data_IF_708054797754
#
_entry.id   IF_708054797754
#
_cell.length_a   1.000
_cell.length_b   1.000
_cell.length_c   1.000
_cell.angle_alpha   90.00
_cell.angle_beta   90.00
_cell.angle_gamma   90.00
#
_symmetry.space_group_name_H-M   'P 1'
#
loop_
_entity.id
_entity.type
_entity.pdbx_description
1 polymer ?
#
# COMPACT_ATOMS: atom_id res chain seq x y z
N UNK A 1 14.48 35.89 3.99
CA UNK A 1 16.18 37.12 3.95
C UNK A 1 16.89 36.49 5.12
N UNK A 2 17.99 36.17 4.57
CA UNK A 2 19.02 35.52 5.36
C UNK A 2 19.43 36.50 6.38
N UNK A 3 19.84 36.04 7.68
CA UNK A 3 19.33 36.81 8.69
C UNK A 3 21.15 36.36 9.80
N UNK A 4 22.21 36.85 9.56
CA UNK A 4 23.41 36.71 10.11
C UNK A 4 23.33 37.82 11.13
N UNK A 5 23.53 36.98 12.24
CA UNK A 5 24.89 37.37 13.69
C UNK A 5 25.55 36.89 14.25
N UNK A 6 26.86 37.61 15.05
CA UNK A 6 27.49 36.77 15.49
C UNK A 6 28.20 37.39 16.86
N UNK A 7 28.55 36.49 17.59
CA UNK A 7 29.07 36.93 19.47
C UNK A 7 30.29 36.49 19.39
N UNK A 8 31.45 36.89 19.40
CA UNK A 8 32.46 36.94 20.16
C UNK A 8 32.66 36.13 22.02
N UNK A 9 32.93 34.80 21.94
CA UNK A 9 33.35 34.82 23.23
C UNK A 9 34.80 34.71 23.91
N UNK A 10 35.28 35.15 24.66
CA UNK A 10 36.47 34.79 25.25
C UNK A 10 37.29 33.58 25.89
N UNK A 11 37.60 32.53 25.25
CA UNK A 11 38.23 31.68 25.77
C UNK A 11 39.10 31.40 24.64
N UNK A 12 40.19 30.62 25.24
CA UNK A 12 41.62 31.24 24.55
C UNK A 12 41.88 30.49 22.97
N UNK A 13 41.67 29.70 23.14
CA UNK A 13 42.18 28.67 22.01
C UNK A 13 41.14 28.64 20.63
N UNK A 14 39.93 29.02 20.30
CA UNK A 14 39.60 29.39 19.26
C UNK A 14 39.23 30.84 19.15
N UNK A 15 39.89 31.37 18.28
CA UNK A 15 39.63 32.88 17.87
C UNK A 15 38.76 33.24 16.73
N UNK A 16 38.08 32.33 15.83
CA UNK A 16 37.27 32.47 14.85
C UNK A 16 35.55 32.69 15.25
N UNK A 17 34.60 32.93 14.32
CA UNK A 17 33.67 33.09 14.30
C UNK A 17 32.88 31.94 13.66
N UNK A 18 31.81 31.35 14.27
CA UNK A 18 30.49 30.63 13.62
C UNK A 18 29.57 31.03 12.84
N UNK A 19 29.22 31.25 11.85
CA UNK A 19 28.12 31.38 11.26
C UNK A 19 27.54 29.91 10.87
N UNK A 20 26.06 30.34 11.30
CA UNK A 20 24.98 29.20 11.60
C UNK A 20 23.66 29.57 10.76
N UNK A 21 23.68 28.59 9.69
CA UNK A 21 22.55 28.71 8.75
C UNK A 21 21.84 27.22 8.88
N UNK A 22 20.35 27.55 8.18
CA UNK A 22 19.43 26.90 7.51
C UNK A 22 19.10 26.86 6.24
N UNK A 23 18.49 25.71 5.40
CA UNK A 23 18.00 25.35 4.14
C UNK A 23 16.85 25.88 4.13
N UNK A 24 16.04 25.83 5.68
CA UNK A 24 14.65 26.07 5.30
C UNK A 24 14.28 26.37 6.88
N UNK A 25 13.29 27.97 7.34
CA UNK A 25 13.02 28.18 8.90
C UNK A 25 11.65 27.69 8.48
N UNK A 26 10.53 27.36 7.91
CA UNK A 26 9.58 26.23 8.40
C UNK A 26 9.18 25.85 7.19
N UNK A 27 8.77 24.40 7.45
CA UNK A 27 8.78 23.27 7.14
C UNK A 27 7.57 23.16 7.05
N UNK A 28 6.51 22.06 6.16
CA UNK A 28 5.52 21.43 5.95
C UNK A 28 5.29 20.24 6.19
N UNK A 29 4.39 19.52 6.18
CA UNK A 29 4.29 17.78 6.81
C UNK A 29 5.61 17.18 5.62
N UNK A 30 6.51 16.78 6.40
CA UNK A 30 7.36 15.37 5.12
C UNK A 30 8.46 16.51 5.01
N UNK A 31 8.89 17.59 5.38
CA UNK A 31 10.11 18.33 5.36
C UNK A 31 10.67 18.15 6.11
N UNK A 32 12.45 18.55 5.52
CA UNK A 32 13.50 18.95 6.92
C UNK A 32 14.03 19.63 6.23
N UNK A 33 15.24 20.02 7.23
CA UNK A 33 15.83 21.18 7.34
C UNK A 33 16.83 20.82 7.11
N UNK A 34 18.42 21.68 6.12
CA UNK A 34 19.55 21.36 6.86
C UNK A 34 20.39 22.40 7.90
N UNK A 35 20.80 22.24 8.45
CA UNK A 35 22.00 23.08 9.16
C UNK A 35 22.97 23.29 9.18
N UNK A 36 23.91 24.40 9.21
CA UNK A 36 24.92 24.02 8.21
C UNK A 36 25.79 24.98 9.22
N UNK A 37 26.87 24.46 9.71
CA UNK A 37 27.65 25.47 10.67
C UNK A 37 28.62 25.74 10.08
N UNK A 38 29.47 26.95 9.97
CA UNK A 38 30.74 27.20 8.90
C UNK A 38 31.32 28.09 9.75
N UNK A 39 32.93 27.82 10.14
CA UNK A 39 34.08 28.18 10.92
C UNK A 39 34.88 29.36 9.74
N UNK A 40 34.81 30.80 10.39
CA UNK A 40 35.83 31.72 9.86
C UNK A 40 37.48 31.17 9.81
N UNK A 41 37.81 29.98 10.28
CA UNK A 41 39.01 29.55 10.50
C UNK A 41 38.89 27.86 10.55
N UNK A 42 40.21 27.33 10.20
CA UNK A 42 40.03 25.72 10.63
C UNK A 42 40.41 25.63 12.29
N UNK A 43 39.22 24.49 12.81
CA UNK A 43 38.81 24.29 13.91
C UNK A 43 40.90 23.68 14.53
N UNK A 44 41.06 23.80 15.70
CA UNK A 44 42.41 23.81 16.12
C UNK A 44 42.26 22.53 16.82
N UNK A 45 43.58 21.85 16.67
CA UNK A 45 43.56 20.35 17.24
C UNK A 45 42.73 20.46 19.26
N UNK A 46 42.38 19.46 19.22
CA UNK A 46 41.74 19.22 20.67
C UNK A 46 39.91 19.94 20.67
N UNK A 47 39.86 20.58 19.65
CA UNK A 47 38.22 21.44 19.33
C UNK A 47 37.35 20.75 18.90
N UNK A 48 36.31 20.89 19.19
CA UNK A 48 34.87 20.47 18.24
C UNK A 48 34.12 21.53 18.28
N UNK A 49 33.78 20.89 16.67
CA UNK A 49 32.23 21.64 16.41
C UNK A 49 31.32 21.07 16.50
N UNK A 50 30.35 21.42 17.12
CA UNK A 50 28.97 21.15 17.61
C UNK A 50 27.49 21.66 17.55
N UNK A 51 27.05 20.70 16.92
CA UNK A 51 25.19 21.39 16.45
C UNK A 51 24.59 20.84 17.68
N UNK A 52 23.58 21.51 18.80
CA UNK A 52 23.19 21.29 19.55
C UNK A 52 21.28 21.66 19.33
N UNK A 53 20.58 21.00 20.04
CA UNK A 53 19.13 21.70 20.42
C UNK A 53 18.69 22.53 20.99
N UNK A 54 18.00 22.97 21.62
CA UNK A 54 17.25 23.55 22.82
C UNK A 54 17.16 22.64 23.90
N UNK A 55 16.75 21.37 23.59
CA UNK A 55 16.93 20.64 25.08
C UNK A 55 18.04 19.86 25.52
N UNK A 56 19.43 20.70 24.44
CA UNK A 56 21.06 20.26 24.83
C UNK A 56 21.14 18.85 24.42
N UNK A 57 20.39 18.23 23.15
CA UNK A 57 20.87 17.47 22.39
C UNK A 57 21.93 17.51 21.65
N UNK A 58 22.94 16.94 21.56
CA UNK A 58 23.78 16.99 20.59
C UNK A 58 23.74 16.47 18.71
N UNK A 59 23.35 17.04 17.91
CA UNK A 59 23.15 16.37 17.09
C UNK A 59 24.21 16.06 15.65
N UNK A 60 25.42 16.90 16.00
CA UNK A 60 26.29 16.37 15.22
C UNK A 60 27.29 17.36 16.02
N UNK A 61 28.46 16.36 15.31
CA UNK A 61 30.22 16.50 16.16
C UNK A 61 31.09 16.11 14.85
N UNK A 62 31.78 17.63 14.48
CA UNK A 62 33.12 17.99 13.79
C UNK A 62 34.10 17.88 14.14
N UNK A 63 35.19 17.28 14.50
CA UNK A 63 36.71 17.58 14.35
C UNK A 63 37.73 17.02 13.67
N UNK A 64 38.53 17.14 13.76
CA UNK A 64 39.76 17.10 13.27
C UNK A 64 40.06 15.88 13.26
N UNK A 65 40.44 14.35 12.16
CA UNK A 65 40.45 13.44 12.48
C UNK A 65 41.83 13.06 11.45
N UNK A 66 41.52 14.13 10.34
CA UNK A 66 42.92 13.96 9.25
C UNK A 66 42.55 15.50 8.47
N UNK A 67 41.63 16.02 8.62
CA UNK A 67 41.56 17.23 7.64
C UNK A 67 41.28 18.22 8.75
N UNK A 68 41.64 19.65 7.83
CA UNK A 68 41.23 21.12 8.62
C UNK A 68 39.66 21.08 8.53
N UNK A 69 38.83 21.20 10.05
CA UNK A 69 37.65 21.00 9.77
C UNK A 69 37.37 22.57 9.51
N UNK A 70 36.39 23.03 8.72
CA UNK A 70 35.39 24.34 8.66
C UNK A 70 34.45 24.43 8.33
N UNK A 71 33.58 22.85 8.45
CA UNK A 71 32.37 23.39 8.12
C UNK A 71 31.90 21.95 8.81
N UNK A 72 30.37 21.98 9.08
CA UNK A 72 29.92 20.62 10.20
C UNK A 72 28.26 21.19 9.23
N UNK A 73 27.42 19.93 9.13
CA UNK A 73 26.33 20.03 8.58
C UNK A 73 25.21 18.60 9.42
N UNK A 74 24.03 19.02 9.39
CA UNK A 74 23.35 17.87 10.20
C UNK A 74 21.50 18.24 9.69
N UNK A 75 20.72 17.13 9.19
CA UNK A 75 19.55 16.95 8.94
C UNK A 75 18.88 17.14 10.31
N UNK A 76 17.27 18.04 9.84
CA UNK A 76 16.43 18.17 11.10
C UNK A 76 15.06 17.82 10.53
N UNK A 77 13.93 17.35 11.93
CA UNK A 77 12.67 17.60 10.95
C UNK A 77 11.91 17.70 12.99
N UNK A 78 11.38 19.30 13.22
CA UNK A 78 10.61 18.63 14.30
C UNK A 78 9.43 18.62 13.92
N UNK A 79 8.84 18.10 15.58
CA UNK A 79 7.42 17.42 15.16
C UNK A 79 6.18 18.43 14.44
N UNK A 80 5.30 18.11 14.01
CA UNK A 80 4.46 18.54 13.45
C UNK A 80 3.91 19.86 14.48
N UNK A 81 3.95 21.11 14.49
CA UNK A 81 3.40 21.71 15.19
C UNK A 81 4.42 22.97 16.41
N UNK A 82 5.31 21.88 15.60
CA UNK A 82 6.92 22.68 16.93
C UNK A 82 7.48 23.52 16.69
N UNK A 83 8.35 24.35 16.87
CA UNK A 83 9.54 25.54 17.07
C UNK A 83 10.35 24.59 17.46
N UNK A 84 11.40 24.34 17.30
CA UNK A 84 13.02 24.28 17.73
C UNK A 84 13.84 25.07 17.30
N UNK A 85 14.83 25.41 18.13
CA UNK A 85 15.62 26.43 18.03
C UNK A 85 17.48 25.17 18.06
N UNK A 86 18.59 26.29 17.51
CA UNK A 86 19.79 24.83 16.93
C UNK A 86 20.68 25.76 17.25
N UNK A 87 21.50 25.43 17.83
CA UNK A 87 23.04 26.58 18.36
C UNK A 87 24.30 25.48 17.80
N UNK A 88 25.14 26.32 17.27
CA UNK A 88 26.41 25.62 17.02
C UNK A 88 27.30 26.38 18.10
N UNK A 89 28.27 25.77 17.90
CA UNK A 89 29.71 26.07 19.41
C UNK A 89 30.46 25.17 18.82
N UNK A 90 31.83 25.98 18.99
CA UNK A 90 33.42 25.84 18.76
C UNK A 90 33.70 25.20 20.48
N UNK A 91 34.09 23.81 20.37
CA UNK A 91 34.07 23.85 22.52
C UNK A 91 35.44 23.01 22.40
N UNK A 92 36.05 22.86 23.98
CA UNK A 92 37.17 21.92 24.40
C UNK A 92 36.60 20.69 24.80
N UNK A 93 35.18 21.17 25.40
CA UNK A 93 34.57 19.52 25.65
C UNK A 93 33.83 19.17 24.73
N UNK A 94 33.11 18.00 24.94
CA UNK A 94 32.66 17.34 23.98
C UNK A 94 31.43 15.89 24.87
N UNK A 95 30.68 16.84 25.57
CA UNK A 95 29.51 16.40 26.68
C UNK A 95 28.39 15.47 25.57
N UNK A 96 28.58 14.44 26.06
CA UNK A 96 27.10 13.44 25.36
C UNK A 96 26.15 13.77 25.87
N UNK A 97 25.62 14.55 26.51
CA UNK A 97 24.04 15.30 27.19
C UNK A 97 24.67 16.65 27.79
N UNK A 98 23.56 17.74 27.10
CA UNK A 98 23.90 18.93 28.30
C UNK A 98 24.86 19.89 27.25
N UNK A 99 24.84 21.13 27.17
CA UNK A 99 25.94 21.78 26.60
C UNK A 99 26.74 21.81 26.83
N UNK A 100 27.93 21.89 26.46
CA UNK A 100 29.37 22.19 26.31
C UNK A 100 29.53 23.22 27.15
N UNK A 101 30.33 23.49 28.47
CA UNK A 101 31.17 23.96 29.22
C UNK A 101 32.48 25.03 29.05
N UNK A 102 33.09 24.06 27.93
CA UNK A 102 34.27 25.06 27.54
C UNK A 102 34.19 25.52 26.45
N UNK A 103 33.12 26.33 25.84
CA UNK A 103 32.79 27.18 24.65
C UNK A 103 33.52 28.20 24.47
N UNK A 104 34.60 28.36 23.38
CA UNK A 104 35.38 29.44 22.92
C UNK A 104 34.16 30.48 21.78
N UNK A 105 33.64 29.73 20.56
CA UNK A 105 32.57 30.27 19.94
C UNK A 105 31.23 29.67 20.18
N UNK A 106 30.40 30.98 19.32
CA UNK A 106 29.28 30.32 19.86
C UNK A 106 28.45 31.12 18.76
N UNK A 107 27.44 30.37 17.59
CA UNK A 107 26.29 30.86 16.43
C UNK A 107 25.01 31.82 17.15
N UNK A 108 24.58 32.69 17.02
CA UNK A 108 22.98 32.64 17.14
C UNK A 108 22.51 31.87 16.81
N UNK A 109 21.32 31.32 17.49
CA UNK A 109 20.31 30.41 17.60
C UNK A 109 19.57 30.55 15.64
N UNK A 110 18.99 29.41 15.51
CA UNK A 110 18.43 29.48 14.17
C UNK A 110 16.84 28.44 15.07
N UNK A 111 16.18 28.97 14.32
CA UNK A 111 14.89 28.55 14.70
C UNK A 111 14.35 27.99 13.62
N UNK A 112 13.93 26.75 13.62
CA UNK A 112 13.13 25.96 12.50
C UNK A 112 11.54 25.09 13.26
N UNK A 113 10.84 26.12 12.16
CA UNK A 113 9.24 25.75 12.87
C UNK A 113 8.76 24.55 11.52
N UNK A 114 8.27 23.76 11.92
CA UNK A 114 7.06 23.07 11.28
C UNK A 114 5.97 23.13 11.57
N UNK A 115 5.28 24.19 10.77
CA UNK A 115 4.02 24.57 10.56
C UNK A 115 3.76 23.64 11.11
N UNK A 116 2.64 23.27 11.53
CA UNK A 116 1.79 21.75 11.33
C UNK A 116 1.04 22.51 10.38
N UNK A 117 0.72 21.36 9.45
CA UNK A 117 -0.04 21.22 8.36
C UNK A 117 -1.53 21.11 9.36
N UNK A 118 -2.24 22.24 9.35
CA UNK A 118 -3.37 22.23 9.96
C UNK A 118 -4.18 22.27 8.73
N UNK A 119 -4.01 22.23 7.38
CA UNK A 119 -4.68 22.23 6.39
C UNK A 119 -4.06 20.91 6.11
N UNK A 120 -5.38 20.08 5.68
CA UNK A 120 -5.41 18.75 5.70
C UNK A 120 -3.89 18.68 4.01
N UNK A 121 -2.78 17.73 4.54
CA UNK A 121 -2.38 17.47 3.45
C UNK A 121 -2.78 17.04 2.36
N UNK A 122 -2.79 17.96 1.03
CA UNK A 122 -4.24 18.08 0.01
C UNK A 122 -3.78 16.67 -0.63
N UNK A 123 -4.31 15.62 0.16
CA UNK A 123 -4.20 14.14 -0.77
C UNK A 123 -5.03 13.89 -1.61
N UNK A 124 -5.94 15.19 -2.47
CA UNK A 124 -6.40 15.10 -3.29
C UNK A 124 -6.03 14.72 -4.69
N UNK A 125 -4.86 14.09 -4.46
CA UNK A 125 -4.01 13.76 -5.35
C UNK A 125 -3.47 12.15 -5.16
N UNK A 126 -3.88 11.66 -3.89
CA UNK A 126 -3.56 10.58 -3.64
C UNK A 126 -4.62 9.94 -2.82
N UNK A 127 -5.69 9.02 -3.88
CA UNK A 127 -6.97 8.55 -3.73
C UNK A 127 -7.21 7.88 -2.33
N UNK A 128 -7.94 8.26 -1.66
CA UNK A 128 -7.98 7.85 -0.11
C UNK A 128 -7.73 6.16 -0.01
N UNK A 129 -8.61 5.81 -1.43
CA UNK A 129 -8.52 4.21 -1.35
C UNK A 129 -7.13 3.59 -1.73
N UNK A 130 -5.81 4.54 -2.41
CA UNK A 130 -4.73 4.09 -2.74
C UNK A 130 -4.02 3.74 -1.22
N UNK A 131 -4.48 4.66 -0.70
CA UNK A 131 -3.15 4.86 0.82
C UNK A 131 -4.10 3.96 1.68
N UNK A 132 -4.95 3.75 1.96
CA UNK A 132 -5.53 2.72 2.86
C UNK A 132 -5.16 1.30 2.59
N UNK A 133 -5.32 1.32 0.92
CA UNK A 133 -4.70 -0.25 0.65
C UNK A 133 -3.08 -0.35 1.05
N UNK A 134 -2.40 0.68 1.41
CA UNK A 134 -0.91 0.49 1.17
C UNK A 134 -0.80 0.12 2.66
N UNK A 135 -1.77 0.78 3.77
CA UNK A 135 -1.70 0.40 4.79
C UNK A 135 -2.14 -1.05 5.05
N UNK A 136 -2.96 -1.45 4.63
CA UNK A 136 -4.00 -2.83 4.41
C UNK A 136 -2.32 -3.27 4.64
N UNK A 137 -1.74 -3.65 3.44
CA UNK A 137 -0.27 -4.24 2.39
C UNK A 137 0.58 -4.28 3.73
N UNK A 138 1.12 -3.18 4.23
CA UNK A 138 2.02 -3.02 4.97
C UNK A 138 1.76 -3.09 6.82
N UNK A 139 0.62 -3.67 6.87
CA UNK A 139 0.09 -3.39 8.21
C UNK A 139 0.55 -4.84 9.19
N UNK A 140 1.34 -5.65 8.22
CA UNK A 140 2.32 -7.21 8.88
C UNK A 140 3.87 -6.50 8.89
N UNK A 141 4.21 -5.48 8.23
CA UNK A 141 5.69 -5.07 8.32
C UNK A 141 5.47 -4.40 9.53
N UNK A 142 6.59 -4.74 9.88
CA UNK A 142 7.45 -3.94 11.48
C UNK A 142 8.14 -2.44 10.57
N UNK A 143 7.41 -1.68 11.43
CA UNK A 143 7.47 0.12 11.03
C UNK A 143 9.10 0.08 10.40
N UNK A 144 10.24 -0.58 10.88
CA UNK A 144 11.67 -0.16 10.86
C UNK A 144 12.12 -1.12 9.55
N UNK A 145 11.56 -2.15 9.35
CA UNK A 145 12.01 -2.98 7.94
C UNK A 145 11.33 -2.18 6.57
N UNK A 146 10.31 -1.26 7.37
CA UNK A 146 9.69 -0.53 5.64
C UNK A 146 10.85 0.30 5.62
N UNK A 147 11.67 0.91 6.12
CA UNK A 147 12.44 2.04 5.48
C UNK A 147 13.93 1.35 4.81
N UNK A 148 14.22 0.42 4.72
CA UNK A 148 15.29 -0.29 4.67
C UNK A 148 15.58 -0.85 2.60
N UNK A 149 13.60 -0.95 2.12
CA UNK A 149 14.32 -0.81 0.49
C UNK A 149 14.06 0.19 0.24
N UNK A 150 13.73 1.55 0.72
CA UNK A 150 13.71 2.93 0.08
C UNK A 150 14.90 3.10 -0.14
N UNK A 151 15.96 2.83 1.31
CA UNK A 151 17.33 3.33 1.32
C UNK A 151 18.29 3.16 -0.56
N UNK A 152 17.64 2.01 -0.94
CA UNK A 152 18.29 1.45 -2.60
C UNK A 152 17.79 2.41 -4.02
N UNK A 153 16.69 2.88 -3.00
CA UNK A 153 16.33 4.12 -4.36
C UNK A 153 16.76 4.68 -4.96
N UNK A 154 17.69 4.34 -6.32
CA UNK A 154 18.09 5.35 -7.21
C UNK A 154 17.59 6.86 -7.02
N UNK A 155 18.38 8.01 -6.70
CA UNK A 155 17.62 9.16 -7.23
C UNK A 155 18.31 9.95 -7.89
N UNK A 156 17.88 10.73 -8.94
CA UNK A 156 18.80 11.49 -9.95
C UNK A 156 19.17 12.58 -8.59
N UNK A 157 20.20 12.57 -8.41
CA UNK A 157 20.84 13.85 -7.80
C UNK A 157 22.00 13.65 -6.59
N UNK A 158 22.97 14.93 -6.13
CA UNK A 158 24.23 14.39 -5.37
C UNK A 158 24.00 14.03 -3.65
N UNK A 159 22.79 13.59 -3.45
CA UNK A 159 22.52 12.69 -2.42
C UNK A 159 23.11 10.93 -2.34
N UNK A 160 23.32 10.36 -1.62
CA UNK A 160 23.82 8.74 -1.46
C UNK A 160 22.53 8.41 -1.28
N UNK A 161 21.35 9.46 -0.27
CA UNK A 161 20.15 9.02 0.56
C UNK A 161 19.09 9.54 0.06
N UNK A 162 18.15 8.61 -0.29
CA UNK A 162 16.67 9.03 -0.86
C UNK A 162 15.72 9.97 0.30
N UNK A 163 15.43 10.77 -0.58
CA UNK A 163 14.70 11.56 0.87
C UNK A 163 13.30 10.87 1.90
N UNK A 164 12.99 9.77 0.41
CA UNK A 164 11.56 9.27 1.64
C UNK A 164 12.08 8.01 2.59
N UNK A 165 13.64 7.64 2.42
CA UNK A 165 14.02 7.15 3.58
C UNK A 165 14.54 7.74 4.71
N UNK A 166 14.86 9.29 4.70
CA UNK A 166 14.99 10.06 5.84
C UNK A 166 13.69 10.05 6.16
N UNK A 167 12.69 10.24 5.36
CA UNK A 167 10.96 10.62 5.87
C UNK A 167 10.68 9.61 6.96
N UNK A 168 10.92 8.19 6.23
CA UNK A 168 10.84 6.72 7.18
C UNK A 168 11.48 7.07 7.97
N UNK A 169 12.58 6.78 8.31
CA UNK A 169 13.00 6.82 9.83
C UNK A 169 13.21 7.67 10.19
N UNK A 170 12.86 8.92 10.16
CA UNK A 170 12.24 9.87 11.19
C UNK A 170 11.15 9.62 11.79
N UNK A 171 10.26 9.06 10.97
CA UNK A 171 8.98 9.20 11.29
C UNK A 171 8.75 7.55 12.62
N UNK A 172 9.85 7.29 12.03
CA UNK A 172 9.43 5.54 12.78
C UNK A 172 10.63 5.91 13.96
N UNK A 173 11.48 6.24 14.04
CA UNK A 173 12.66 7.31 15.27
C UNK A 173 11.28 7.84 16.26
N UNK A 174 10.67 8.69 15.85
CA UNK A 174 9.79 9.61 16.38
C UNK A 174 8.46 8.58 17.09
N UNK A 175 8.28 7.41 17.01
CA UNK A 175 7.40 6.58 17.44
C UNK A 175 6.06 6.41 16.87
N UNK A 176 5.96 6.81 15.40
CA UNK A 176 4.79 7.27 15.17
C UNK A 176 4.34 5.84 14.77
N UNK A 177 3.05 5.72 14.39
CA UNK A 177 2.33 4.32 13.97
C UNK A 177 2.45 4.27 12.45
N UNK A 178 2.02 3.24 11.98
CA UNK A 178 2.27 2.72 10.42
C UNK A 178 1.67 3.94 9.59
N UNK A 179 0.20 4.42 9.76
CA UNK A 179 -0.54 5.62 8.97
C UNK A 179 0.37 6.87 8.99
N UNK A 180 0.96 6.96 9.98
CA UNK A 180 2.12 8.04 9.90
C UNK A 180 3.12 8.17 8.78
N UNK A 181 3.95 6.75 9.27
CA UNK A 181 5.37 6.52 8.44
C UNK A 181 5.06 6.48 7.22
N UNK A 182 3.61 5.70 6.34
CA UNK A 182 3.39 6.13 5.05
C UNK A 182 3.14 7.27 4.64
N UNK A 183 2.45 8.09 5.59
CA UNK A 183 2.28 9.45 4.89
C UNK A 183 3.90 10.01 4.90
N UNK A 184 4.31 10.27 5.79
CA UNK A 184 5.87 10.65 5.72
C UNK A 184 6.62 10.28 4.41
N UNK A 185 6.54 8.77 4.29
CA UNK A 185 6.97 8.43 3.26
C UNK A 185 6.53 9.13 1.66
N UNK A 186 4.79 8.70 1.48
CA UNK A 186 4.58 9.90 0.22
C UNK A 186 4.67 11.17 -0.18
N UNK A 187 4.53 11.72 1.06
CA UNK A 187 5.47 12.87 0.89
C UNK A 187 6.66 13.04 0.70
N UNK A 188 7.48 12.57 0.83
CA UNK A 188 9.13 12.80 0.46
C UNK A 188 9.20 12.50 -0.56
N UNK A 189 8.02 11.35 -0.82
CA UNK A 189 8.98 10.45 -2.13
C UNK A 189 8.01 10.16 -3.38
N UNK A 190 6.56 11.04 -3.12
CA UNK A 190 5.60 10.56 -3.82
C UNK A 190 4.75 9.09 -3.76
N UNK A 191 3.86 8.61 -4.53
CA UNK A 191 3.38 7.49 -4.70
C UNK A 191 4.51 6.29 -5.08
N UNK A 192 5.41 6.71 -6.22
CA UNK A 192 5.97 5.95 -6.40
C UNK A 192 7.12 5.06 -5.43
N UNK A 193 7.31 5.90 -4.12
CA UNK A 193 8.27 5.22 -2.76
C UNK A 193 7.36 4.28 -2.06
N UNK A 194 6.16 4.47 -2.06
CA UNK A 194 5.04 3.56 -1.45
C UNK A 194 4.76 2.17 -2.34
N UNK A 195 4.64 2.48 -3.64
CA UNK A 195 4.64 1.30 -4.74
C UNK A 195 5.69 0.32 -4.50
N UNK A 196 6.97 0.92 -4.29
CA UNK A 196 8.35 0.31 -4.28
C UNK A 196 8.57 -0.40 -2.88
N UNK A 197 7.71 -0.29 -1.79
CA UNK A 197 7.41 -1.18 -0.67
C UNK A 197 6.82 -2.21 -0.73
N UNK A 198 5.64 -2.05 -1.21
CA UNK A 198 4.53 -3.04 -1.97
C UNK A 198 5.34 -4.24 -2.86
N UNK A 199 6.38 -3.44 -3.62
CA UNK A 199 6.81 -4.82 -4.50
C UNK A 199 8.48 -5.32 -3.77
N UNK A 200 8.51 -5.38 -2.75
CA UNK A 200 9.80 -5.18 -1.88
C UNK A 200 9.05 -5.86 -0.50
N UNK A 201 7.99 -5.86 -0.34
CA UNK A 201 7.66 -6.77 0.80
C UNK A 201 6.66 -7.71 0.20
N UNK A 202 7.46 -8.62 -0.70
CA UNK A 202 5.65 -9.30 -1.13
C UNK A 202 5.41 -10.70 0.25
N UNK A 203 4.54 -10.67 0.25
CA UNK A 203 3.46 -11.40 1.01
C UNK A 203 4.60 -12.38 1.66
N UNK A 204 5.22 -12.70 2.65
CA UNK A 204 6.48 -13.88 2.65
C UNK A 204 5.39 -15.26 3.33
N UNK A 205 4.37 -15.61 3.10
CA UNK A 205 3.55 -16.27 3.62
C UNK A 205 3.53 -17.52 2.66
N UNK A 206 4.53 -16.99 1.81
CA UNK A 206 4.58 -18.87 1.43
C UNK A 206 6.32 -19.47 1.39
N UNK A 207 7.33 -19.09 1.96
CA UNK A 207 8.39 -19.62 1.98
C UNK A 207 8.81 -20.26 3.19
N UNK A 208 8.01 -20.37 4.46
CA UNK A 208 8.08 -21.32 5.09
C UNK A 208 7.18 -22.72 5.29
N UNK A 209 7.80 -23.54 4.14
CA UNK A 209 7.86 -24.93 4.30
C UNK A 209 8.90 -25.73 4.87
N UNK A 210 9.65 -25.63 5.75
CA UNK A 210 10.74 -25.90 5.47
C UNK A 210 10.99 -27.88 5.21
N UNK A 211 11.91 -28.05 4.22
CA UNK A 211 12.25 -29.42 3.71
C UNK A 211 11.52 -30.87 3.81
N UNK A 212 10.68 -31.08 3.66
CA UNK A 212 10.21 -32.28 3.48
C UNK A 212 10.64 -33.03 2.50
N UNK A 213 11.02 -33.99 2.05
CA UNK A 213 11.13 -34.22 0.69
C UNK A 213 9.79 -34.65 -0.71
N UNK A 214 10.04 -33.73 -1.40
CA UNK A 214 8.91 -33.72 -2.36
C UNK A 214 8.67 -35.26 -2.73
N UNK A 215 7.19 -35.76 -2.88
CA UNK A 215 6.99 -37.17 -2.86
C UNK A 215 6.40 -36.84 -4.49
N UNK A 216 7.09 -37.91 -5.39
CA UNK A 216 6.88 -38.14 -6.85
C UNK A 216 5.82 -37.24 -7.25
N UNK A 217 5.95 -36.78 -8.10
CA UNK A 217 4.90 -36.08 -9.18
C UNK A 217 3.40 -36.87 -8.93
N UNK A 218 2.70 -36.66 -8.47
CA UNK A 218 1.30 -37.29 -8.21
C UNK A 218 -0.07 -36.15 -8.29
N UNK A 219 -0.54 -35.95 -9.49
CA UNK A 219 -1.38 -35.32 -10.41
C UNK A 219 -2.21 -34.19 -9.67
N UNK A 220 -2.13 -33.37 -8.32
CA UNK A 220 -2.77 -32.53 -7.68
C UNK A 220 -1.33 -31.05 -7.56
N UNK A 221 -1.96 -30.39 -7.75
CA UNK A 221 -1.26 -28.90 -7.75
C UNK A 221 -0.85 -28.47 -6.31
N UNK A 222 -0.09 -28.09 -5.90
CA UNK A 222 0.20 -27.20 -4.41
C UNK A 222 -1.04 -26.34 -4.22
N UNK A 223 -1.42 -25.63 -4.95
CA UNK A 223 -2.49 -24.91 -4.93
C UNK A 223 -3.80 -25.37 -4.98
N UNK A 224 -4.14 -26.79 -5.67
CA UNK A 224 -5.24 -27.28 -5.85
C UNK A 224 -5.47 -27.98 -4.43
N UNK A 225 -4.43 -28.79 -3.61
CA UNK A 225 -4.15 -29.69 -2.31
C UNK A 225 -4.68 -28.15 -1.13
N UNK A 226 -4.17 -26.77 -1.23
CA UNK A 226 -4.59 -26.01 -0.57
C UNK A 226 -5.39 -25.62 -0.65
N UNK A 227 -6.51 -25.77 -1.66
CA UNK A 227 -7.81 -24.80 -1.68
C UNK A 227 -8.84 -26.78 -1.45
N UNK A 228 -8.42 -28.14 -1.72
CA UNK A 228 -9.47 -28.34 -0.47
C UNK A 228 -9.06 -28.84 0.78
N UNK A 229 -8.15 -28.29 1.26
CA UNK A 229 -7.48 -27.94 2.83
C UNK A 229 -8.55 -27.33 3.57
N UNK A 230 -9.07 -25.97 2.54
CA UNK A 230 -9.47 -24.85 3.08
C UNK A 230 -10.75 -25.34 2.80
N UNK A 231 -11.50 -26.30 2.18
CA UNK A 231 -12.80 -26.39 1.50
C UNK A 231 -13.70 -27.49 3.01
N UNK A 232 -12.63 -28.16 3.79
CA UNK A 232 -12.72 -29.12 4.62
C UNK A 232 -13.01 -27.82 6.09
N UNK A 233 -12.59 -26.79 6.45
CA UNK A 233 -12.74 -25.72 7.63
C UNK A 233 -12.41 -24.45 7.35
N UNK A 234 -13.69 -23.84 6.76
CA UNK A 234 -13.58 -22.03 6.66
C UNK A 234 -13.71 -21.64 7.80
N UNK A 235 -12.58 -20.86 8.97
CA UNK A 235 -12.25 -20.01 9.82
C UNK A 235 -12.41 -18.89 9.35
N UNK A 236 -13.33 -18.41 10.06
CA UNK A 236 -13.93 -16.95 10.03
C UNK A 236 -12.91 -15.92 9.71
N UNK A 237 -11.55 -15.57 10.00
CA UNK A 237 -10.19 -15.91 9.38
C UNK A 237 -9.87 -15.72 8.01
N UNK A 238 -10.33 -16.48 7.51
CA UNK A 238 -10.03 -16.68 5.91
C UNK A 238 -10.90 -16.04 5.00
N UNK A 239 -12.23 -15.02 5.40
CA UNK A 239 -12.95 -14.31 4.87
C UNK A 239 -11.74 -12.85 4.85
N UNK A 240 -11.22 -12.45 6.19
CA UNK A 240 -11.00 -11.36 6.22
C UNK A 240 -9.24 -11.55 5.18
N UNK A 241 -9.18 -12.11 5.47
CA UNK A 241 -7.28 -12.50 4.99
C UNK A 241 -7.55 -12.51 3.09
N UNK A 242 -8.41 -13.25 2.48
CA UNK A 242 -9.26 -13.34 1.13
C UNK A 242 -9.77 -11.77 0.83
N UNK A 243 -10.30 -11.22 1.51
CA UNK A 243 -10.65 -9.65 1.08
C UNK A 243 -9.65 -8.95 1.53
N UNK A 244 -8.35 -9.41 2.22
CA UNK A 244 -7.24 -8.19 2.24
C UNK A 244 -6.30 -8.42 1.32
N UNK A 245 -6.41 -9.88 0.93
CA UNK A 245 -5.63 -10.21 -0.63
C UNK A 245 -6.10 -9.71 -1.68
N UNK A 246 -7.73 -9.47 -1.66
CA UNK A 246 -8.36 -9.01 -3.12
C UNK A 246 -8.19 -7.62 -3.00
N UNK A 247 -8.21 -7.13 -2.14
CA UNK A 247 -7.90 -5.49 -1.56
C UNK A 247 -6.37 -4.96 -2.04
N UNK A 248 -5.53 -6.05 -1.61
CA UNK A 248 -4.29 -5.79 -2.27
C UNK A 248 -3.91 -5.88 -3.83
N UNK A 249 -4.45 -7.09 -4.17
CA UNK A 249 -4.72 -7.56 -5.89
C UNK A 249 -5.37 -6.46 -6.23
N UNK A 250 -6.55 -6.34 -5.93
CA UNK A 250 -6.70 -4.52 -6.73
C UNK A 250 -6.19 -3.27 -6.86
N UNK A 251 -5.72 -2.84 -5.91
CA UNK A 251 -4.84 -1.62 -5.38
C UNK A 251 -3.43 -2.15 -6.82
N UNK A 252 -2.69 -3.29 -6.44
CA UNK A 252 -1.44 -4.10 -7.41
C UNK A 252 -2.31 -3.81 -9.05
N UNK A 253 -3.10 -4.42 -9.49
CA UNK A 253 -4.29 -3.92 -10.32
C UNK A 253 -4.14 -2.67 -10.79
N UNK A 254 -4.72 -1.53 -10.18
CA UNK A 254 -5.02 -0.14 -10.21
C UNK A 254 -3.34 0.65 -10.20
N UNK A 255 -2.46 0.23 -9.65
CA UNK A 255 -0.93 0.67 -9.91
C UNK A 255 -0.26 0.24 -11.16
N UNK A 256 -0.65 -1.01 -11.27
CA UNK A 256 0.00 -1.25 -12.72
C UNK A 256 -0.72 -0.51 -14.02
N UNK A 257 -1.83 -0.26 -14.13
CA UNK A 257 -2.64 0.42 -14.86
C UNK A 257 -1.96 1.95 -14.97
N UNK A 258 -1.75 2.44 -13.63
CA UNK A 258 -1.32 3.90 -14.37
C UNK A 258 -0.05 3.82 -14.20
N UNK A 259 0.81 2.81 -14.04
CA UNK A 259 2.50 2.76 -14.47
C UNK A 259 2.77 2.82 -15.86
N UNK A 260 1.72 2.55 -16.81
CA UNK A 260 2.00 1.98 -18.07
C UNK A 260 2.59 0.75 -18.32
N UNK A 261 2.52 -0.06 -17.10
CA UNK A 261 2.92 -1.65 -17.13
C UNK A 261 2.35 -2.47 -17.74
N UNK A 262 2.08 -3.82 -18.60
CA UNK A 262 1.61 -4.99 -19.24
C UNK A 262 0.07 -5.33 -18.63
N UNK A 263 -0.61 -5.41 -19.29
CA UNK A 263 -2.28 -5.50 -19.48
C UNK A 263 -2.25 -6.47 -17.85
N UNK A 264 -3.27 -5.75 -17.42
CA UNK A 264 -3.23 -6.24 -15.87
C UNK A 264 -3.94 -8.23 -15.74
N UNK A 265 -4.12 -8.49 -16.77
CA UNK A 265 -4.56 -9.71 -16.98
C UNK A 265 -3.24 -10.87 -17.10
N UNK A 266 -2.05 -10.06 -16.62
CA UNK A 266 -0.98 -11.08 -16.98
C UNK A 266 -0.53 -11.30 -15.56
N UNK A 267 -1.16 -11.07 -14.62
CA UNK A 267 -0.29 -11.62 -13.40
C UNK A 267 -2.15 -12.40 -12.67
N UNK A 268 -2.86 -12.00 -12.22
CA UNK A 268 -4.19 -12.93 -11.57
C UNK A 268 -4.84 -11.77 -12.53
N UNK A 269 -6.28 -12.47 -13.27
CA UNK A 269 -7.02 -11.67 -14.03
C UNK A 269 -8.52 -11.76 -12.86
N UNK A 270 -8.81 -10.39 -12.97
CA UNK A 270 -9.95 -9.95 -12.17
C UNK A 270 -11.48 -9.80 -12.61
N UNK A 271 -11.84 -10.38 -12.26
CA UNK A 271 -13.41 -9.86 -12.97
C UNK A 271 -14.22 -9.70 -11.69
N UNK A 272 -14.62 -7.97 -12.10
CA UNK A 272 -15.20 -7.47 -10.74
C UNK A 272 -16.84 -6.79 -11.33
N UNK A 273 -18.19 -7.41 -11.01
CA UNK A 273 -19.53 -7.06 -11.68
C UNK A 273 -19.57 -6.21 -10.39
N UNK A 274 -19.95 -5.01 -10.91
CA UNK A 274 -20.24 -3.70 -10.59
C UNK A 274 -21.65 -3.23 -10.08
N UNK A 275 -21.84 -1.96 -9.92
CA UNK A 275 -22.93 -1.06 -9.69
C UNK A 275 -24.06 -1.22 -11.19
N UNK A 276 -23.51 -1.45 -12.04
CA UNK A 276 -24.22 -1.51 -13.10
C UNK A 276 -25.34 -2.53 -13.53
N UNK A 277 -24.97 -4.24 -12.92
CA UNK A 277 -25.20 -5.07 -12.89
C UNK A 277 -25.47 -5.69 -11.10
N UNK A 278 -25.86 -5.00 -10.58
CA UNK A 278 -25.88 -4.74 -9.47
C UNK A 278 -26.73 -5.81 -8.49
N UNK A 279 -28.09 -6.84 -8.68
CA UNK A 279 -28.42 -8.02 -8.43
C UNK A 279 -27.61 -9.17 -8.62
N UNK A 280 -27.01 -9.02 -9.80
CA UNK A 280 -25.65 -10.36 -9.72
C UNK A 280 -25.03 -9.84 -9.02
N UNK A 281 -23.85 -8.50 -8.88
CA UNK A 281 -23.12 -8.42 -8.27
C UNK A 281 -23.59 -8.96 -7.03
N UNK A 282 -24.61 -8.43 -6.25
CA UNK A 282 -25.18 -8.81 -4.72
C UNK A 282 -25.35 -10.65 -4.84
N UNK A 283 -25.95 -11.25 -5.83
CA UNK A 283 -25.99 -12.55 -5.71
C UNK A 283 -24.18 -13.21 -5.45
N UNK A 284 -23.06 -12.69 -6.26
CA UNK A 284 -21.80 -13.44 -5.83
C UNK A 284 -21.56 -12.83 -4.50
N UNK A 285 -21.75 -11.52 -4.19
CA UNK A 285 -21.06 -11.59 -2.88
C UNK A 285 -21.90 -11.91 -1.88
N UNK A 286 -23.02 -12.61 -2.17
CA UNK A 286 -24.02 -13.73 -1.07
C UNK A 286 -23.53 -15.06 -1.14
N UNK A 287 -22.90 -15.23 -2.51
CA UNK A 287 -22.29 -16.72 -2.06
C UNK A 287 -21.04 -17.21 -1.90
N UNK A 288 -20.24 -15.91 -2.14
CA UNK A 288 -18.65 -16.21 -1.87
C UNK A 288 -18.96 -15.74 -0.20
N UNK A 289 -18.98 -15.00 0.16
CA UNK A 289 -19.99 -14.71 1.87
C UNK A 289 -19.90 -15.68 2.59
N UNK A 290 -21.16 -16.89 1.88
CA UNK A 290 -20.89 -17.98 2.34
C UNK A 290 -20.32 -18.98 2.35
N UNK A 291 -19.20 -18.89 0.89
CA UNK A 291 -18.37 -19.82 0.78
C UNK A 291 -17.07 -19.08 0.12
N UNK A 292 -16.16 -18.32 1.04
CA UNK A 292 -15.20 -17.38 0.48
C UNK A 292 -14.05 -18.12 -0.86
N UNK A 293 -14.05 -19.33 -0.61
CA UNK A 293 -13.23 -19.84 -1.75
C UNK A 293 -13.17 -19.88 -3.19
N UNK A 294 -15.40 -19.68 -3.27
CA UNK A 294 -15.82 -19.12 -4.52
C UNK A 294 -14.88 -17.54 -5.47
N UNK A 295 -14.04 -17.40 -4.58
CA UNK A 295 -13.74 -15.94 -5.12
C UNK A 295 -12.62 -16.70 -6.21
N UNK A 296 -12.07 -17.63 -6.36
CA UNK A 296 -11.16 -18.28 -7.05
C UNK A 296 -11.43 -19.13 -7.98
N UNK A 297 -11.45 -19.04 -9.27
CA UNK A 297 -12.33 -19.87 -10.53
C UNK A 297 -11.25 -20.36 -11.50
N UNK A 298 -11.72 -21.89 -11.74
CA UNK A 298 -10.76 -22.13 -12.74
C UNK A 298 -11.82 -21.80 -14.36
N UNK A 299 -11.43 -21.52 -15.22
CA UNK A 299 -12.09 -20.81 -16.14
C UNK A 299 -12.49 -22.63 -17.51
N UNK A 300 -13.80 -22.85 -17.49
CA UNK A 300 -13.78 -24.01 -17.84
C UNK A 300 -14.92 -23.71 -18.98
N UNK A 301 -14.34 -23.80 -20.50
CA UNK A 301 -15.16 -23.42 -22.08
C UNK A 301 -16.67 -24.41 -21.94
N UNK A 302 -17.72 -23.50 -22.35
CA UNK A 302 -19.01 -24.23 -21.86
C UNK A 302 -18.98 -25.58 -22.58
N UNK A 303 -18.73 -25.41 -24.18
CA UNK A 303 -18.35 -26.29 -25.00
C UNK A 303 -17.87 -27.83 -24.22
N UNK A 304 -16.83 -27.72 -23.52
CA UNK A 304 -16.22 -28.79 -22.75
C UNK A 304 -16.85 -29.37 -21.74
N UNK A 305 -17.42 -28.19 -21.17
CA UNK A 305 -18.70 -28.55 -20.17
C UNK A 305 -19.81 -29.48 -20.28
N UNK A 306 -20.51 -28.86 -21.56
CA UNK A 306 -21.22 -29.82 -22.72
C UNK A 306 -21.01 -31.38 -23.00
N UNK A 307 -19.73 -31.65 -23.35
CA UNK A 307 -19.12 -32.86 -23.99
C UNK A 307 -18.85 -33.37 -22.74
N UNK A 308 -18.85 -33.13 -21.46
CA UNK A 308 -18.54 -33.83 -20.36
C UNK A 308 -20.30 -34.37 -19.84
N UNK A 309 -21.25 -33.84 -20.71
CA UNK A 309 -22.59 -34.22 -20.14
C UNK A 309 -22.59 -33.44 -19.02
N UNK A 310 -22.48 -32.07 -19.16
CA UNK A 310 -23.13 -30.86 -17.82
C UNK A 310 -24.00 -30.19 -19.03
N UNK A 311 -25.55 -29.61 -18.35
CA UNK A 311 -26.02 -28.92 -19.30
C UNK A 311 -26.30 -27.44 -18.54
N UNK A 312 -26.22 -27.11 -20.13
CA UNK A 312 -26.10 -25.01 -19.72
C UNK A 312 -27.62 -24.94 -18.87
N UNK A 313 -28.30 -24.38 -18.20
CA UNK A 313 -29.43 -23.92 -17.48
C UNK A 313 -29.87 -25.01 -17.22
N UNK A 314 -28.99 -26.43 -16.60
CA UNK A 314 -29.36 -27.22 -16.10
C UNK A 314 -30.62 -27.17 -14.58
N UNK A 315 -30.50 -26.00 -14.17
CA UNK A 315 -31.86 -25.68 -12.82
C UNK A 315 -33.10 -25.33 -14.05
N UNK A 316 -33.43 -25.43 -15.33
CA UNK A 316 -34.37 -24.84 -15.85
C UNK A 316 -35.12 -26.20 -16.23
N UNK A 317 -34.60 -27.35 -16.43
CA UNK A 317 -35.43 -28.54 -16.79
C UNK A 317 -36.23 -29.11 -15.74
N UNK A 318 -36.97 -29.49 -16.12
CA UNK A 318 -37.96 -30.30 -14.96
C UNK A 318 -37.25 -31.67 -13.85
N UNK A 319 -37.50 -31.79 -12.97
CA UNK A 319 -38.14 -30.33 -12.34
C UNK A 319 -37.21 -29.22 -12.07
N UNK A 320 -37.89 -28.06 -12.32
CA UNK A 320 -36.96 -26.75 -12.02
C UNK A 320 -36.38 -26.80 -10.37
N UNK A 321 -35.66 -26.06 -10.67
CA UNK A 321 -35.06 -25.89 -9.28
C UNK A 321 -35.97 -25.10 -8.50
N UNK A 322 -36.10 -25.43 -7.34
CA UNK A 322 -36.83 -24.46 -6.59
C UNK A 322 -36.39 -23.27 -6.24
N UNK A 323 -34.96 -23.23 -5.88
CA UNK A 323 -34.25 -21.71 -5.71
C UNK A 323 -34.76 -21.01 -7.21
N UNK A 324 -34.93 -21.28 -8.00
CA UNK A 324 -34.95 -20.23 -9.24
C UNK A 324 -36.62 -20.64 -9.94
N UNK A 325 -37.76 -21.26 -9.31
CA UNK A 325 -39.49 -21.75 -9.25
C UNK A 325 -40.00 -20.69 -9.74
N UNK A 326 -39.89 -19.59 -8.62
CA UNK A 326 -40.65 -18.35 -8.19
C UNK A 326 -39.88 -16.95 -8.99
N UNK A 327 -39.20 -17.11 -10.10
CA UNK A 327 -39.28 -16.18 -10.51
C UNK A 327 -39.85 -15.30 -11.66
N UNK A 328 -40.34 -14.21 -11.73
CA UNK A 328 -40.87 -13.05 -12.37
C UNK A 328 -40.70 -13.04 -13.92
N UNK A 329 -41.18 -12.66 -14.63
CA UNK A 329 -41.18 -12.80 -16.19
C UNK A 329 -39.77 -12.10 -16.50
N UNK A 330 -39.44 -10.88 -15.67
CA UNK A 330 -38.67 -9.63 -16.01
C UNK A 330 -37.36 -10.61 -15.34
N UNK A 331 -36.97 -11.94 -15.00
CA UNK A 331 -36.14 -12.53 -13.77
C UNK A 331 -35.47 -13.31 -14.51
N UNK A 332 -34.02 -13.69 -14.33
CA UNK A 332 -33.36 -14.48 -14.88
C UNK A 332 -32.82 -15.40 -13.38
N UNK A 333 -32.56 -16.60 -13.87
CA UNK A 333 -32.02 -17.47 -12.49
C UNK A 333 -30.25 -17.25 -13.46
N UNK A 334 -29.33 -16.25 -12.20
CA UNK A 334 -28.18 -16.59 -12.43
C UNK A 334 -27.55 -17.59 -11.37
N UNK A 335 -26.53 -18.03 -12.03
CA UNK A 335 -25.61 -19.23 -11.55
C UNK A 335 -24.16 -18.86 -10.74
N UNK A 336 -23.92 -18.93 -9.26
CA UNK A 336 -22.62 -18.77 -9.18
C UNK A 336 -21.85 -19.75 -7.82
N UNK A 337 -20.67 -20.45 -8.72
CA UNK A 337 -20.00 -20.17 -9.48
C UNK A 337 -20.33 -20.01 -11.36
N UNK A 338 -19.90 -19.58 -12.03
CA UNK A 338 -20.82 -19.42 -13.51
C UNK A 338 -20.62 -20.41 -13.36
N UNK A 339 -21.44 -20.71 -14.87
CA UNK A 339 -21.88 -22.20 -15.65
C UNK A 339 -20.43 -22.28 -16.28
N UNK A 340 -19.52 -21.87 -17.07
CA UNK A 340 -18.14 -21.52 -17.54
C UNK A 340 -16.74 -21.86 -16.28
N UNK A 341 -17.07 -21.99 -15.51
CA UNK A 341 -16.21 -22.79 -14.25
C UNK A 341 -16.31 -24.03 -14.08
N UNK A 342 -14.78 -24.69 -13.42
CA UNK A 342 -14.91 -25.87 -13.03
C UNK A 342 -15.15 -25.82 -12.04
N UNK A 343 -15.72 -24.90 -10.74
CA UNK A 343 -16.40 -25.00 -9.54
C UNK A 343 -17.96 -25.03 -10.09
N UNK A 344 -18.27 -24.19 -11.23
CA UNK A 344 -20.04 -24.18 -11.49
C UNK A 344 -20.26 -25.63 -12.26
N UNK A 345 -21.95 -25.46 -12.28
CA UNK A 345 -22.79 -26.66 -12.69
C UNK A 345 -22.15 -27.88 -12.68
N UNK A 346 -22.04 -28.79 -11.19
CA UNK A 346 -21.54 -30.33 -11.10
C UNK A 346 -23.43 -30.97 -11.31
N UNK A 347 -23.52 -31.90 -12.24
CA UNK A 347 -24.60 -32.76 -12.29
C UNK A 347 -24.96 -33.35 -10.80
N UNK A 348 -23.67 -33.71 -10.29
CA UNK A 348 -23.50 -34.60 -9.44
C UNK A 348 -23.73 -33.98 -7.43
N UNK A 349 -23.72 -32.83 -7.76
CA UNK A 349 -23.58 -31.63 -7.16
C UNK A 349 -24.36 -30.32 -6.90
N UNK A 350 -25.56 -30.44 -7.03
CA UNK A 350 -26.62 -29.49 -7.06
C UNK A 350 -25.98 -28.22 -6.22
N UNK A 351 -25.95 -28.60 -4.84
CA UNK A 351 -25.25 -27.46 -4.11
C UNK A 351 -24.05 -26.97 -4.30
N UNK A 352 -23.13 -27.41 -5.55
CA UNK A 352 -22.02 -26.37 -5.79
C UNK A 352 -21.90 -25.07 -5.94
N UNK A 353 -23.15 -24.94 -7.29
CA UNK A 353 -23.83 -23.22 -7.57
C UNK A 353 -25.06 -22.78 -6.98
N UNK A 354 -24.93 -21.51 -6.22
CA UNK A 354 -25.85 -20.76 -5.62
C UNK A 354 -26.53 -20.28 -7.29
N UNK A 355 -28.08 -20.18 -6.76
CA UNK A 355 -29.02 -20.10 -7.85
C UNK A 355 -29.54 -19.24 -7.20
N UNK A 356 -29.78 -17.46 -7.62
CA UNK A 356 -30.74 -16.69 -7.17
C UNK A 356 -31.56 -15.66 -8.78
N UNK A 357 -32.81 -16.06 -8.52
CA UNK A 357 -33.51 -14.83 -9.38
C UNK A 357 -33.13 -13.45 -9.21
N UNK A 358 -32.78 -12.81 -10.54
CA UNK A 358 -32.05 -11.83 -10.75
C UNK A 358 -32.72 -11.02 -12.12
N UNK A 359 -32.58 -9.67 -12.11
CA UNK A 359 -32.92 -8.54 -13.36
C UNK A 359 -33.07 -9.65 -14.14
N UNK A 360 -33.57 -9.57 -15.31
CA UNK A 360 -32.72 -9.73 -16.86
C UNK A 360 -31.54 -8.76 -17.48
N UNK A 361 -32.03 -7.80 -17.11
CA UNK A 361 -30.76 -6.34 -17.59
C UNK A 361 -29.38 -6.65 -16.93
N UNK A 362 -29.70 -6.97 -15.90
CA UNK A 362 -28.65 -7.18 -15.19
C UNK A 362 -27.42 -8.77 -14.82
N UNK A 363 -28.57 -9.66 -15.45
CA UNK A 363 -27.67 -10.90 -15.53
C UNK A 363 -27.22 -10.64 -16.52
N UNK A 364 -27.63 -10.59 -17.66
CA UNK A 364 -27.23 -10.07 -19.27
C UNK A 364 -26.44 -9.69 -19.70
N UNK A 365 -26.11 -8.20 -18.85
CA UNK A 365 -24.95 -7.06 -19.14
C UNK A 365 -24.04 -7.68 -18.18
N UNK A 366 -24.18 -8.43 -17.22
CA UNK A 366 -23.23 -9.01 -16.59
C UNK A 366 -22.78 -10.19 -17.71
N UNK A 367 -23.45 -11.31 -17.94
CA UNK A 367 -23.00 -12.23 -18.94
C UNK A 367 -22.07 -11.76 -20.03
N UNK A 368 -22.59 -10.02 -20.56
CA UNK A 368 -21.89 -9.93 -21.65
C UNK A 368 -20.60 -9.08 -21.20
N UNK A 369 -20.45 -8.48 -20.30
CA UNK A 369 -18.99 -8.06 -19.80
C UNK A 369 -17.76 -9.56 -19.35
N UNK A 370 -18.67 -10.41 -18.57
CA UNK A 370 -18.19 -11.57 -18.32
C UNK A 370 -17.15 -12.39 -19.70
N UNK A 371 -18.02 -12.51 -21.01
CA UNK A 371 -17.79 -12.68 -22.46
C UNK A 371 -16.68 -12.08 -22.95
N UNK A 372 -16.68 -10.58 -22.38
CA UNK A 372 -15.91 -9.36 -22.70
C UNK A 372 -14.56 -9.83 -22.09
N UNK A 373 -14.51 -9.90 -20.88
CA UNK A 373 -13.21 -10.31 -20.27
C UNK A 373 -12.30 -11.99 -20.34
N UNK A 374 -13.21 -12.83 -21.05
CA UNK A 374 -12.87 -14.24 -20.94
C UNK A 374 -12.01 -13.89 -22.35
N UNK A 375 -12.26 -13.09 -23.28
CA UNK A 375 -11.65 -13.14 -24.73
C UNK A 375 -9.74 -11.47 -24.73
N UNK A 376 -9.25 -12.66 -26.06
CA UNK A 376 -8.12 -11.82 -25.71
C UNK A 376 -8.31 -10.32 -26.15
N UNK A 377 -7.31 -9.76 -25.83
CA UNK A 377 -7.55 -7.98 -26.07
C UNK A 377 -7.24 -8.38 -27.34
N UNK A 378 -7.86 -7.32 -27.82
CA UNK A 378 -7.29 -6.80 -30.03
C UNK A 378 -7.29 -5.60 -29.48
N UNK A 379 -7.16 -4.77 -30.90
CA UNK A 379 -6.65 -3.37 -30.98
C UNK A 379 -7.92 -2.55 -30.98
N UNK A 380 -9.41 -3.32 -31.25
CA UNK A 380 -10.54 -2.78 -31.11
C UNK A 380 -11.37 -3.21 -29.90
N UNK A 381 -10.65 -4.06 -28.79
CA UNK A 381 -11.11 -4.71 -27.20
C UNK A 381 -10.00 -4.16 -26.47
N UNK A 382 -9.31 -3.77 -25.89
CA UNK A 382 -7.98 -3.92 -25.12
C UNK A 382 -8.83 -4.51 -23.71
N UNK A 383 -10.24 -4.25 -23.72
CA UNK A 383 -10.16 -4.66 -21.91
C UNK A 383 -10.22 -6.39 -21.90
N UNK A 384 -10.28 -7.33 -22.67
CA UNK A 384 -10.09 -8.56 -22.48
C UNK A 384 -9.18 -8.80 -21.62
N UNK A 385 -8.95 -10.02 -21.27
CA UNK A 385 -7.83 -11.16 -20.21
C UNK A 385 -7.34 -12.30 -21.21
N UNK A 386 -8.16 -12.41 -22.11
CA UNK A 386 -7.68 -13.79 -22.89
C UNK A 386 -7.31 -15.19 -21.95
N UNK A 387 -8.55 -15.16 -21.03
CA UNK A 387 -8.85 -16.37 -20.08
C UNK A 387 -9.23 -17.82 -21.13
N UNK A 388 -8.07 -18.80 -21.21
CA UNK A 388 -8.46 -19.96 -21.63
C UNK A 388 -8.78 -20.94 -20.62
N UNK A 389 -8.88 -22.07 -21.22
CA UNK A 389 -9.28 -23.24 -20.46
C UNK A 389 -7.90 -23.47 -19.09
N UNK A 390 -8.52 -24.03 -18.17
CA UNK A 390 -7.62 -23.88 -17.02
C UNK A 390 -7.22 -22.86 -16.37
N UNK A 391 -7.24 -21.51 -17.17
CA UNK A 391 -6.75 -20.74 -16.05
C UNK A 391 -7.56 -20.51 -14.96
N UNK A 392 -6.77 -19.56 -14.50
CA UNK A 392 -7.53 -19.52 -12.54
C UNK A 392 -7.58 -17.44 -12.96
N UNK A 393 -8.75 -17.17 -12.38
CA UNK A 393 -9.18 -15.77 -11.94
C UNK A 393 -10.05 -15.55 -10.95
N UNK A 394 -9.77 -14.23 -10.45
CA UNK A 394 -10.20 -14.28 -9.44
C UNK A 394 -11.74 -12.84 -9.75
N UNK A 395 -12.86 -12.89 -8.66
CA UNK A 395 -14.28 -12.38 -8.47
C UNK A 395 -14.44 -11.87 -7.40
N UNK A 396 -14.81 -11.00 -7.87
CA UNK A 396 -14.90 -9.66 -6.30
C UNK A 396 -15.59 -8.66 -7.16
N UNK A 397 -16.96 -8.89 -6.40
CA UNK A 397 -18.07 -8.25 -6.53
C UNK A 397 -18.31 -6.93 -6.41
N UNK A 398 -18.33 -5.45 -6.68
CA UNK A 398 -18.51 -4.24 -5.83
C UNK A 398 -19.91 -3.84 -5.77
N UNK A 399 -20.44 -4.47 -4.76
CA UNK A 399 -22.05 -4.00 -4.25
C UNK A 399 -21.93 -2.58 -3.98
N UNK A 400 -22.37 -1.34 -4.14
CA UNK A 400 -22.47 -0.02 -3.50
C UNK A 400 -23.25 -0.34 -2.32
N UNK A 401 -22.49 0.07 -0.99
CA UNK A 401 -22.60 0.18 0.34
C UNK A 401 -23.89 0.26 0.57
N UNK A 402 -24.88 1.49 -0.07
CA UNK A 402 -25.55 1.54 0.22
C UNK A 402 -27.42 0.82 -0.08
N UNK A 403 -27.18 -0.58 -0.48
CA UNK A 403 -28.02 -2.02 -0.58
C UNK A 403 -27.15 -2.78 0.50
N UNK A 404 -26.25 -2.67 1.34
CA UNK A 404 -26.14 -3.58 2.30
C UNK A 404 -27.08 -4.14 3.20
N UNK A 405 -27.67 -5.72 3.45
CA UNK A 405 -28.22 -6.10 4.48
C UNK A 405 -27.90 -5.63 5.89
N UNK A 406 -29.03 -4.90 6.61
CA UNK A 406 -29.14 -4.77 8.15
C UNK A 406 -27.92 -5.16 9.01
N UNK A 407 -27.69 -6.36 8.32
CA UNK A 407 -27.07 -7.13 9.24
C UNK A 407 -25.41 -7.57 8.95
N UNK A 408 -24.79 -7.07 8.25
CA UNK A 408 -23.54 -6.49 8.35
C UNK A 408 -22.97 -6.03 9.32
N UNK A 409 -22.05 -6.28 9.76
CA UNK A 409 -21.21 -5.53 11.01
C UNK A 409 -21.13 -3.92 10.44
N UNK A 410 -21.17 -2.61 10.84
CA UNK A 410 -21.16 -1.49 10.67
C UNK A 410 -19.59 -0.56 10.38
N UNK A 411 -18.71 -1.96 10.53
CA UNK A 411 -17.64 -1.30 9.90
C UNK A 411 -17.47 -0.94 8.24
N UNK A 412 -18.26 -1.50 7.79
CA UNK A 412 -18.02 -1.08 6.34
C UNK A 412 -18.96 0.49 5.93
N UNK A 413 -19.55 1.03 7.00
CA UNK A 413 -20.54 1.99 6.39
C UNK A 413 -19.92 3.40 5.92
N UNK A 414 -18.57 3.50 6.12
CA UNK A 414 -18.69 4.81 6.06
C UNK A 414 -17.85 5.37 4.47
N UNK A 415 -18.64 4.77 3.28
CA UNK A 415 -17.93 4.74 1.83
C UNK A 415 -19.02 5.84 1.47
N UNK A 416 -18.48 7.04 1.09
CA UNK A 416 -18.88 8.59 0.57
C UNK A 416 -19.20 7.88 -0.81
N UNK A 417 -20.06 8.60 -1.45
CA UNK A 417 -21.28 8.27 -2.56
C UNK A 417 -20.79 8.57 -3.96
N UNK A 418 -19.49 8.90 -4.23
CA UNK A 418 -18.74 9.17 -5.20
C UNK A 418 -17.85 8.54 -6.11
N UNK A 419 -18.24 6.93 -6.26
CA UNK A 419 -17.05 6.17 -6.75
C UNK A 419 -17.64 5.77 -8.08
N UNK A 420 -16.78 5.58 -9.54
CA UNK A 420 -16.80 4.97 -10.49
C UNK A 420 -15.71 4.28 -10.75
N UNK A 421 -15.77 2.89 -10.29
CA UNK A 421 -14.46 2.00 -10.87
C UNK A 421 -14.97 1.87 -12.10
N UNK A 422 -13.71 2.08 -13.17
CA UNK A 422 -14.09 2.50 -14.86
C UNK A 422 -15.06 1.45 -15.13
N UNK A 423 -16.33 1.52 -15.23
CA UNK A 423 -17.07 1.07 -16.26
C UNK A 423 -16.28 1.25 -17.70
N UNK A 424 -15.52 0.42 -18.33
CA UNK A 424 -15.91 0.61 -19.98
C UNK A 424 -16.81 -0.44 -20.03
#
# INVERSE_FOLDING_TARGET
MRTTASIAITNIGYTGTVTFTTSLTQLTAGQGARLTATLSKGLPNNYFLLIHDDRGQRLADCHNRTMVVTFCEVGVSPGPGETRFYVATVSADRPTTGPPLMVDARSPRVAVTNVADTGPVNLNDVDEFQYEAYVALLATVPSHELCVPLAFVRQPGPSSVPPSYLACESAVASGNNLRWVLRAIAAAGGLAALDRLVLEHPDDSDEDDDGQPVPPPGNNDPIEQRLQTTQANPQPDHAEIVARRCRAYAARANLQLVSGVKNPCTSLPIFSPGADVQEAAQHKSEAILARPWLMLLNYVPAAVKESQGFRVRWYKGPPVDPRCADRTAEQQCDEYPYFASDQGARVEDPWAASLKPVLNAHNELEGTRYAQFLRAPTDTSPSGCGITQDDLFLVVPTVPANNEPAWLPQAAASLDTTWRCGSQ
#
